data_IF_266071238711
#
_entry.id   IF_266071238711
#
_cell.length_a   1.000
_cell.length_b   1.000
_cell.length_c   1.000
_cell.angle_alpha   90.00
_cell.angle_beta   90.00
_cell.angle_gamma   90.00
#
_symmetry.space_group_name_H-M   'P 1'
#
loop_
_entity.id
_entity.type
_entity.pdbx_description
1 polymer ?
#
# COMPACT_ATOMS: atom_id res chain seq x y z
N UNK A 1 13.53 4.56 26.22
CA UNK A 1 12.30 5.79 26.18
C UNK A 1 13.38 7.05 25.47
N UNK A 2 14.77 7.58 26.21
CA UNK A 2 15.25 8.51 25.79
C UNK A 2 15.84 8.52 24.38
N UNK A 3 16.16 7.29 23.51
CA UNK A 3 16.79 7.51 22.61
C UNK A 3 16.11 7.34 21.71
N UNK A 4 14.49 6.69 21.65
CA UNK A 4 13.82 6.99 20.59
C UNK A 4 12.74 8.92 20.85
N UNK A 5 12.74 9.01 21.71
CA UNK A 5 12.74 10.62 22.11
C UNK A 5 13.59 11.59 21.08
N UNK A 6 14.93 10.94 21.53
CA UNK A 6 15.99 11.63 20.28
C UNK A 6 15.66 11.80 19.32
N UNK A 7 15.41 10.82 18.38
CA UNK A 7 14.87 10.70 17.10
C UNK A 7 13.30 11.59 16.86
N UNK A 8 12.57 11.46 17.57
CA UNK A 8 11.60 12.87 16.90
C UNK A 8 12.38 14.18 17.16
N UNK A 9 13.43 14.67 17.63
CA UNK A 9 14.05 15.99 17.79
C UNK A 9 15.13 16.26 16.47
N UNK A 10 14.63 15.27 15.23
CA UNK A 10 15.51 15.58 14.11
C UNK A 10 14.93 16.62 13.39
N UNK A 11 15.22 17.14 12.97
CA UNK A 11 15.03 18.46 11.90
C UNK A 11 14.53 18.15 10.82
N UNK A 12 12.86 18.26 11.07
CA UNK A 12 12.27 18.11 9.49
C UNK A 12 12.18 19.65 8.88
N UNK A 13 11.52 19.72 7.72
CA UNK A 13 11.01 20.94 6.62
C UNK A 13 9.81 21.46 8.04
N UNK A 14 9.75 22.58 8.19
CA UNK A 14 8.55 23.71 8.42
C UNK A 14 7.26 23.06 8.18
N UNK A 15 7.24 22.63 7.50
CA UNK A 15 5.71 22.66 6.80
C UNK A 15 5.74 21.01 7.39
N UNK A 16 6.34 19.84 7.85
CA UNK A 16 6.31 19.06 8.46
C UNK A 16 6.11 18.55 9.03
N UNK A 17 5.57 17.31 9.91
CA UNK A 17 5.33 17.03 11.30
C UNK A 17 5.68 15.58 11.16
N UNK A 18 6.36 14.47 12.25
CA UNK A 18 6.60 13.11 12.39
C UNK A 18 5.33 12.91 13.07
N UNK A 19 4.91 11.52 12.07
CA UNK A 19 3.64 11.05 12.63
C UNK A 19 3.72 9.70 13.84
N UNK A 20 4.86 9.25 12.90
CA UNK A 20 5.50 7.49 13.97
C UNK A 20 6.95 7.64 13.92
N UNK A 21 7.75 6.94 14.86
CA UNK A 21 8.63 7.01 15.20
C UNK A 21 9.16 5.16 15.52
N UNK A 22 9.61 4.42 14.32
CA UNK A 22 9.11 2.86 14.79
C UNK A 22 10.85 2.60 14.62
N UNK A 23 11.30 1.99 15.72
CA UNK A 23 12.31 1.18 16.06
C UNK A 23 12.83 0.13 15.12
N UNK A 24 13.94 0.01 14.57
CA UNK A 24 13.98 -1.28 14.16
C UNK A 24 15.09 -2.25 14.35
N UNK A 25 16.18 -1.35 15.00
CA UNK A 25 16.97 -2.20 15.73
C UNK A 25 17.70 -1.24 16.71
N UNK A 26 18.42 -2.07 17.67
CA UNK A 26 18.98 -1.02 18.51
C UNK A 26 20.64 -1.77 18.70
N UNK A 27 21.71 -0.56 18.97
CA UNK A 27 22.75 -1.11 19.48
C UNK A 27 22.91 -0.74 20.75
N UNK A 28 24.04 -1.40 21.57
CA UNK A 28 25.00 -1.21 22.62
C UNK A 28 26.03 -1.38 22.84
N UNK A 29 27.00 -0.27 23.02
CA UNK A 29 28.59 0.27 22.79
C UNK A 29 29.16 -0.65 21.48
N UNK A 30 29.57 -1.89 21.45
CA UNK A 30 29.56 -2.28 20.37
C UNK A 30 28.71 -3.27 19.72
N UNK A 31 27.88 -3.63 19.83
CA UNK A 31 26.86 -4.59 19.25
C UNK A 31 25.58 -3.56 18.93
N UNK A 32 25.44 -4.49 17.80
CA UNK A 32 24.32 -4.25 16.55
C UNK A 32 23.47 -5.09 16.61
N UNK A 33 21.91 -4.63 15.89
CA UNK A 33 21.10 -5.58 15.46
C UNK A 33 20.59 -6.46 16.78
N UNK A 34 20.66 -5.41 17.89
CA UNK A 34 19.64 -6.08 18.66
C UNK A 34 18.30 -5.52 18.26
N UNK A 35 17.19 -6.13 18.76
CA UNK A 35 15.60 -6.38 18.60
C UNK A 35 15.21 -5.67 19.63
N UNK A 36 15.47 -6.28 21.17
CA UNK A 36 15.24 -6.15 22.49
C UNK A 36 16.01 -5.49 23.44
N UNK A 37 16.21 -4.36 23.80
CA UNK A 37 17.73 -3.91 24.52
C UNK A 37 17.25 -3.79 25.71
N UNK A 38 15.88 -4.16 26.37
CA UNK A 38 15.48 -4.22 28.07
C UNK A 38 16.53 -4.77 28.55
N UNK A 39 17.07 -4.53 29.77
CA UNK A 39 17.89 -5.53 30.59
C UNK A 39 19.37 -5.57 30.19
N UNK A 40 19.42 -5.09 29.24
CA UNK A 40 21.01 -5.01 28.88
C UNK A 40 21.65 -3.85 29.16
N UNK A 41 22.58 -4.01 29.75
CA UNK A 41 23.86 -2.51 30.19
C UNK A 41 24.77 -2.56 29.48
N UNK A 42 25.27 -1.19 28.90
CA UNK A 42 25.98 -0.53 28.19
C UNK A 42 26.13 1.11 28.78
N UNK A 43 27.40 1.61 27.96
CA UNK A 43 27.79 2.94 28.48
C UNK A 43 26.71 3.61 27.01
N UNK A 44 27.19 3.44 25.67
CA UNK A 44 26.40 3.82 24.80
C UNK A 44 25.24 2.88 24.06
N UNK A 45 24.25 3.51 23.87
CA UNK A 45 22.97 3.25 23.41
C UNK A 45 22.43 3.66 22.01
N UNK A 46 21.94 3.31 21.15
CA UNK A 46 21.80 3.65 19.48
C UNK A 46 20.29 3.14 19.41
N UNK A 47 19.64 3.93 18.21
CA UNK A 47 18.65 2.99 17.73
C UNK A 47 18.48 3.52 16.65
N UNK A 48 18.46 2.73 15.59
CA UNK A 48 18.04 3.16 13.77
C UNK A 48 16.29 2.81 13.77
N UNK A 49 15.92 3.98 13.30
CA UNK A 49 14.38 4.27 13.39
C UNK A 49 13.64 4.88 11.96
N UNK A 50 12.44 4.11 11.97
CA UNK A 50 12.07 4.38 10.88
C UNK A 50 10.88 5.75 11.14
N UNK A 51 10.98 7.06 10.23
CA UNK A 51 10.38 8.01 10.65
C UNK A 51 9.15 7.97 9.34
N UNK A 52 8.03 7.83 10.22
CA UNK A 52 6.93 8.48 9.21
C UNK A 52 6.59 10.13 9.23
N UNK A 53 6.34 10.79 8.13
CA UNK A 53 5.61 12.30 8.10
C UNK A 53 4.93 12.39 7.22
N UNK A 54 4.32 13.48 7.84
CA UNK A 54 3.42 14.18 6.82
C UNK A 54 3.46 15.70 7.42
N UNK A 55 2.96 16.39 5.66
CA UNK A 55 2.64 17.74 5.69
C UNK A 55 1.32 17.91 6.57
N UNK A 56 1.86 19.39 7.17
CA UNK A 56 1.02 20.06 8.48
C UNK A 56 -0.32 20.10 7.91
N UNK A 57 -0.35 20.53 6.70
CA UNK A 57 -1.58 21.08 6.41
C UNK A 57 -2.54 20.18 5.90
N UNK A 58 -2.20 18.61 5.44
CA UNK A 58 -2.91 17.75 5.09
C UNK A 58 -3.84 16.99 6.54
N UNK A 59 -2.70 16.95 7.72
CA UNK A 59 -3.37 16.58 8.81
C UNK A 59 -3.97 16.94 9.54
N UNK A 60 -3.92 18.71 8.98
CA UNK A 60 -4.85 19.85 9.73
C UNK A 60 -6.17 19.02 9.19
N UNK A 61 -6.31 18.94 7.53
CA UNK A 61 -7.45 19.31 7.23
C UNK A 61 -8.70 17.87 7.34
N UNK A 62 -7.70 16.52 7.96
CA UNK A 62 -8.27 15.31 8.23
C UNK A 62 -8.68 15.96 9.81
N UNK A 63 -7.92 16.60 10.46
CA UNK A 63 -8.30 17.03 12.02
C UNK A 63 -9.46 17.92 11.81
N UNK A 64 -10.17 18.71 11.10
CA UNK A 64 -10.91 19.46 11.08
C UNK A 64 -12.13 18.79 10.46
N UNK A 65 -12.02 17.66 9.76
CA UNK A 65 -13.21 17.10 8.97
C UNK A 65 -13.86 15.98 10.10
N UNK A 66 -12.89 15.36 10.76
CA UNK A 66 -13.57 14.61 12.28
C UNK A 66 -14.19 15.85 13.09
N UNK A 67 -13.70 16.84 13.44
CA UNK A 67 -14.05 17.86 14.57
C UNK A 67 -15.40 18.42 13.97
N UNK A 68 -15.63 18.54 12.63
CA UNK A 68 -17.13 19.69 12.15
C UNK A 68 -18.35 18.39 12.41
N UNK A 69 -17.95 16.75 12.75
CA UNK A 69 -19.10 16.24 13.20
C UNK A 69 -19.42 16.01 14.45
N UNK A 70 -18.25 16.84 15.72
CA UNK A 70 -18.40 16.80 16.97
C UNK A 70 -17.32 16.03 17.45
N UNK A 71 -16.46 15.25 16.54
CA UNK A 71 -15.33 14.30 17.18
C UNK A 71 -13.94 14.89 17.72
N UNK A 72 -13.16 14.57 17.91
CA UNK A 72 -12.02 14.55 18.78
C UNK A 72 -11.05 13.59 17.92
N UNK A 73 -9.83 14.10 17.42
CA UNK A 73 -8.91 13.36 16.95
C UNK A 73 -8.14 12.44 18.40
N UNK A 74 -7.47 11.60 18.37
CA UNK A 74 -6.41 11.22 19.58
C UNK A 74 -5.39 11.35 18.66
N UNK A 75 -5.36 10.48 17.74
CA UNK A 75 -3.63 9.94 16.92
C UNK A 75 -4.12 9.78 15.37
N UNK A 76 -3.45 10.57 14.45
CA UNK A 76 -3.18 9.84 13.03
C UNK A 76 -2.26 8.90 12.80
N UNK A 77 -2.68 7.69 12.09
CA UNK A 77 -2.01 6.45 11.98
C UNK A 77 -1.63 6.48 10.32
N UNK A 78 -0.21 6.09 9.96
CA UNK A 78 -0.32 5.91 8.58
C UNK A 78 -1.13 4.50 8.44
N UNK A 79 -1.59 4.48 7.17
CA UNK A 79 -2.85 3.78 6.53
C UNK A 79 -1.94 2.03 6.36
N UNK A 80 -0.69 1.88 5.29
CA UNK A 80 0.07 0.84 5.34
C UNK A 80 0.60 0.45 7.03
N UNK A 81 0.98 1.41 7.65
CA UNK A 81 0.97 0.62 9.03
C UNK A 81 0.13 -0.22 9.83
N UNK A 82 -1.47 0.91 9.83
CA UNK A 82 -2.52 0.25 10.10
C UNK A 82 -3.16 -1.36 10.10
N UNK A 83 -2.80 -1.28 7.72
CA UNK A 83 -3.38 -2.29 8.04
C UNK A 83 -2.07 -3.65 7.51
N UNK A 84 -1.16 -2.78 8.13
CA UNK A 84 -0.18 -4.19 8.54
C UNK A 84 -0.24 -5.08 9.56
N UNK A 85 -0.63 -4.36 10.44
CA UNK A 85 -0.96 -5.04 12.17
C UNK A 85 -2.52 -5.64 11.73
N UNK A 86 -3.38 -5.56 10.90
CA UNK A 86 -4.98 -6.27 10.73
C UNK A 86 -4.22 -7.15 9.84
N UNK A 87 -3.05 -7.96 8.78
CA UNK A 87 -3.19 -8.41 7.86
C UNK A 87 -2.17 -9.27 7.94
N UNK A 88 -0.93 -9.06 8.25
CA UNK A 88 0.62 -9.54 8.60
C UNK A 88 0.97 -10.21 9.88
N UNK A 89 1.37 -11.58 9.77
CA UNK A 89 1.67 -12.52 10.83
C UNK A 89 3.01 -11.87 11.51
N UNK A 90 3.83 -11.83 12.34
CA UNK A 90 4.66 -11.73 13.14
C UNK A 90 6.07 -12.39 12.11
N UNK A 91 5.49 -14.28 11.97
CA UNK A 91 6.38 -15.02 10.87
C UNK A 91 7.06 -13.78 9.31
N UNK A 92 5.77 -13.71 8.85
CA UNK A 92 5.91 -12.58 7.28
C UNK A 92 6.89 -11.85 7.47
N UNK A 93 6.32 -10.90 9.07
CA UNK A 93 7.56 -10.01 8.93
C UNK A 93 8.96 -10.33 9.59
N UNK A 94 9.09 -11.26 9.85
CA UNK A 94 10.67 -12.13 10.18
C UNK A 94 11.03 -12.43 8.98
N UNK A 95 10.19 -12.82 7.80
CA UNK A 95 10.89 -13.75 6.43
C UNK A 95 11.20 -12.57 5.65
N UNK A 96 10.10 -11.61 5.78
CA UNK A 96 10.26 -10.25 4.70
C UNK A 96 8.97 -10.65 4.26
N UNK A 97 8.11 -9.45 4.19
CA UNK A 97 6.69 -9.04 3.33
C UNK A 97 6.57 -7.56 2.09
N UNK A 98 5.96 -7.75 1.85
CA UNK A 98 5.61 -5.90 1.04
C UNK A 98 3.75 -5.97 1.93
N UNK A 99 3.23 -5.34 2.45
CA UNK A 99 2.50 -4.63 2.23
C UNK A 99 1.60 -3.76 1.75
N UNK A 100 0.35 -4.13 0.60
CA UNK A 100 0.02 -3.08 -0.38
C UNK A 100 -1.59 -2.90 -0.18
N UNK A 101 -1.98 -1.64 0.77
CA UNK A 101 -3.42 -1.12 0.29
C UNK A 101 -3.80 -0.45 -0.62
N UNK A 102 -4.76 -1.11 -1.60
CA UNK A 102 -4.86 -0.46 -2.40
C UNK A 102 -6.13 0.27 -1.94
N UNK A 103 -6.03 1.50 -2.34
CA UNK A 103 -7.52 2.35 -1.68
C UNK A 103 -8.11 2.50 -3.40
N UNK A 104 -8.91 3.69 -3.37
CA UNK A 104 -9.47 4.64 -4.65
C UNK A 104 -8.40 5.52 -5.41
N UNK A 105 -7.86 6.26 -4.46
CA UNK A 105 -6.87 7.29 -4.74
C UNK A 105 -5.18 6.77 -4.38
N UNK A 106 -4.92 6.40 -3.51
CA UNK A 106 -3.50 5.74 -3.55
C UNK A 106 -3.64 4.38 -2.93
N UNK A 107 -2.16 3.90 -3.51
CA UNK A 107 -1.47 2.95 -2.88
C UNK A 107 -0.69 2.64 -1.64
N UNK A 108 -0.89 2.23 -0.30
CA UNK A 108 -0.07 2.41 0.53
C UNK A 108 0.64 1.45 1.03
N UNK A 109 1.67 1.46 0.64
CA UNK A 109 2.94 -0.01 0.99
C UNK A 109 3.92 0.09 1.79
N UNK A 110 4.02 -1.01 2.61
CA UNK A 110 5.27 -1.04 3.99
C UNK A 110 5.91 -2.63 3.58
N UNK A 111 7.01 -2.05 3.85
CA UNK A 111 7.58 -3.90 3.38
C UNK A 111 8.78 -3.43 4.34
N UNK A 112 8.54 -5.21 5.34
CA UNK A 112 9.47 -5.66 6.89
C UNK A 112 10.30 -6.49 5.89
N UNK A 113 11.24 -6.39 7.17
CA UNK A 113 12.27 -7.67 6.82
C UNK A 113 13.06 -7.79 8.65
N UNK A 114 13.27 -9.19 8.82
CA UNK A 114 13.67 -9.44 10.06
C UNK A 114 12.59 -8.74 11.27
N UNK A 115 11.75 -8.83 10.75
CA UNK A 115 10.67 -8.30 12.13
C UNK A 115 10.68 -6.93 11.76
N UNK A 116 10.91 -6.04 11.36
CA UNK A 116 11.01 -4.52 11.39
C UNK A 116 10.69 -3.69 10.21
N UNK A 117 9.86 -2.97 10.20
CA UNK A 117 9.48 -2.06 8.84
C UNK A 117 10.73 -1.16 8.87
N UNK A 118 11.01 -1.45 7.56
CA UNK A 118 12.51 -1.05 6.59
C UNK A 118 11.76 0.43 5.34
N UNK A 119 10.82 -0.05 5.08
CA UNK A 119 10.22 1.01 3.97
C UNK A 119 8.99 1.41 4.01
N UNK A 120 8.48 2.49 3.40
CA UNK A 120 6.95 2.71 3.62
C UNK A 120 7.01 3.88 2.63
N UNK A 121 5.94 3.74 1.72
CA UNK A 121 5.63 4.87 0.82
C UNK A 121 4.04 5.03 0.67
N UNK A 122 3.86 6.33 -0.27
CA UNK A 122 2.28 6.33 -0.85
C UNK A 122 2.40 6.50 -2.41
N UNK A 123 1.63 5.71 -3.26
CA UNK A 123 1.82 6.51 -4.41
C UNK A 123 0.57 6.25 -5.27
N UNK A 124 0.35 8.06 -5.33
CA UNK A 124 -1.04 8.74 -5.53
C UNK A 124 -1.69 8.13 -6.65
N UNK A 125 -2.12 6.73 -6.88
CA UNK A 125 -2.53 6.37 -7.79
C UNK A 125 -3.05 5.25 -7.17
N UNK A 126 -4.48 4.51 -7.50
CA UNK A 126 -5.29 3.22 -7.69
C UNK A 126 -6.06 3.03 -8.44
N UNK A 127 -7.54 2.36 -7.40
CA UNK A 127 -8.61 1.90 -8.25
C UNK A 127 -9.40 3.01 -9.10
N UNK A 128 -9.28 4.20 -8.85
CA UNK A 128 -9.76 5.19 -9.58
C UNK A 128 -9.41 5.32 -10.71
N UNK A 129 -8.00 5.52 -10.93
CA UNK A 129 -7.43 5.68 -12.40
C UNK A 129 -8.21 4.21 -13.50
N UNK A 130 -8.69 2.98 -12.66
CA UNK A 130 -9.42 1.74 -13.35
C UNK A 130 -10.45 2.27 -13.45
N UNK A 131 -11.05 3.40 -12.85
CA UNK A 131 -12.73 3.71 -13.02
C UNK A 131 -12.88 4.60 -14.01
N UNK A 132 -11.81 5.47 -14.06
CA UNK A 132 -11.43 6.32 -15.17
C UNK A 132 -11.55 5.59 -16.69
N UNK A 133 -10.28 4.94 -16.53
CA UNK A 133 -10.24 4.07 -17.84
C UNK A 133 -11.20 3.33 -18.59
N UNK A 134 -12.02 2.62 -17.69
CA UNK A 134 -13.57 2.01 -17.70
C UNK A 134 -14.84 3.23 -18.35
N UNK A 135 -15.05 4.33 -17.39
CA UNK A 135 -15.21 5.33 -18.02
C UNK A 135 -15.22 6.13 -19.17
N UNK A 136 -14.14 6.02 -19.72
CA UNK A 136 -13.37 7.13 -21.02
C UNK A 136 -13.10 5.52 -21.83
N UNK A 137 -13.16 4.65 -21.81
CA UNK A 137 -13.17 3.78 -22.78
C UNK A 137 -14.87 3.15 -23.37
N UNK A 138 -15.48 3.17 -22.56
CA UNK A 138 -17.02 2.77 -22.68
C UNK A 138 -17.99 3.72 -23.08
N UNK A 139 -17.34 5.36 -22.87
CA UNK A 139 -18.16 6.79 -22.51
C UNK A 139 -19.28 6.40 -21.42
N UNK A 140 -19.03 5.93 -20.45
CA UNK A 140 -20.18 5.90 -19.31
C UNK A 140 -19.74 6.48 -18.10
N UNK A 141 -20.81 7.12 -17.57
CA UNK A 141 -20.40 7.80 -16.74
C UNK A 141 -19.60 7.64 -15.10
N UNK A 142 -18.91 8.31 -14.85
CA UNK A 142 -18.14 7.59 -13.64
C UNK A 142 -18.62 6.82 -12.71
N UNK A 143 -19.88 6.79 -11.91
CA UNK A 143 -20.34 6.20 -11.23
C UNK A 143 -20.78 4.89 -11.67
N UNK A 144 -21.35 5.19 -12.66
CA UNK A 144 -21.54 3.57 -13.68
C UNK A 144 -20.77 2.96 -13.89
N UNK A 145 -19.21 3.23 -14.39
CA UNK A 145 -17.95 2.85 -14.42
C UNK A 145 -17.49 2.19 -13.17
N UNK A 146 -17.69 2.54 -11.94
CA UNK A 146 -17.04 2.19 -10.79
C UNK A 146 -18.37 0.83 -10.34
N UNK A 147 -19.04 0.98 -10.49
CA UNK A 147 -20.23 0.22 -10.05
C UNK A 147 -19.93 -1.66 -11.32
N UNK A 148 -19.87 -1.03 -12.90
CA UNK A 148 -19.59 -2.09 -13.71
C UNK A 148 -18.03 -2.34 -13.01
N UNK A 149 -16.97 -1.37 -12.52
CA UNK A 149 -15.23 -2.23 -12.07
C UNK A 149 -15.93 -3.25 -10.83
N UNK A 150 -16.62 -2.88 -9.68
CA UNK A 150 -16.69 -3.76 -8.57
C UNK A 150 -17.31 -5.00 -8.83
N UNK A 151 -18.70 -4.48 -10.11
CA UNK A 151 -19.42 -5.96 -9.77
C UNK A 151 -19.24 -7.20 -11.05
N UNK A 152 -18.28 -6.34 -12.30
CA UNK A 152 -17.95 -7.64 -13.47
C UNK A 152 -16.11 -7.29 -13.86
N UNK A 153 -15.55 -6.00 -13.38
CA UNK A 153 -14.19 -6.24 -13.30
C UNK A 153 -13.70 -7.39 -13.22
N UNK A 154 -12.19 -7.86 -13.69
CA UNK A 154 -11.29 -8.81 -13.37
C UNK A 154 -10.02 -8.02 -13.85
N UNK A 155 -9.33 -8.25 -13.82
CA UNK A 155 -7.83 -7.79 -13.03
C UNK A 155 -6.95 -8.32 -14.43
N UNK A 156 -7.40 -9.63 -14.86
CA UNK A 156 -6.95 -10.36 -15.33
C UNK A 156 -7.68 -10.92 -17.10
N UNK A 157 -7.88 -10.69 -18.49
CA UNK A 157 -8.83 -11.19 -18.92
C UNK A 157 -8.75 -12.66 -19.25
N UNK A 158 -7.86 -13.21 -19.32
CA UNK A 158 -7.85 -14.73 -19.58
C UNK A 158 -8.51 -15.82 -18.35
N UNK A 159 -9.01 -15.10 -17.45
CA UNK A 159 -9.96 -15.35 -16.83
C UNK A 159 -11.43 -15.37 -16.75
N UNK A 160 -11.84 -14.95 -17.80
CA UNK A 160 -13.09 -13.98 -17.92
C UNK A 160 -13.77 -14.95 -19.51
N UNK A 161 -14.51 -15.49 -19.21
CA UNK A 161 -15.32 -15.80 -20.12
C UNK A 161 -15.85 -15.42 -21.31
N UNK A 162 -15.52 -15.88 -22.83
CA UNK A 162 -15.97 -14.87 -24.26
C UNK A 162 -17.65 -14.62 -24.01
N UNK A 163 -18.11 -15.45 -23.30
CA UNK A 163 -19.89 -15.84 -23.47
C UNK A 163 -20.42 -14.54 -22.97
N UNK A 164 -19.52 -14.16 -21.25
CA UNK A 164 -20.47 -13.40 -20.55
C UNK A 164 -20.03 -12.32 -21.03
N UNK A 165 -21.12 -11.67 -21.22
CA UNK A 165 -22.09 -9.87 -21.26
C UNK A 165 -22.41 -9.43 -20.43
N UNK A 166 -22.31 -8.18 -20.24
CA UNK A 166 -22.55 -6.95 -19.48
C UNK A 166 -23.54 -5.77 -20.34
N UNK A 167 -24.11 -5.15 -19.38
CA UNK A 167 -25.12 -4.11 -19.62
C UNK A 167 -23.93 -2.70 -19.29
N UNK A 168 -23.51 -1.54 -20.06
CA UNK A 168 -23.18 -0.64 -19.71
C UNK A 168 -23.94 0.50 -20.29
N UNK A 169 -24.24 1.49 -19.27
CA UNK A 169 -24.71 2.62 -19.45
C UNK A 169 -24.12 3.53 -20.44
N UNK A 170 -24.60 4.50 -21.21
CA UNK A 170 -24.60 5.57 -22.10
C UNK A 170 -24.31 6.85 -21.42
N UNK A 171 -23.45 7.46 -21.81
CA UNK A 171 -24.16 9.27 -21.64
C UNK A 171 -24.64 9.70 -22.46
N UNK A 172 -25.25 10.83 -22.18
CA UNK A 172 -26.18 11.91 -23.30
C UNK A 172 -27.57 11.20 -23.51
N UNK A 173 -28.12 10.57 -22.44
CA UNK A 173 -29.15 9.59 -23.04
C UNK A 173 -29.03 8.88 -23.90
N UNK A 174 -28.24 8.29 -24.15
CA UNK A 174 -28.20 7.04 -25.41
C UNK A 174 -28.50 5.54 -25.04
N UNK A 175 -29.08 4.78 -25.14
CA UNK A 175 -28.96 3.51 -24.68
C UNK A 175 -28.07 3.06 -24.09
N UNK A 176 -28.22 1.64 -23.20
CA UNK A 176 -27.59 0.69 -22.69
C UNK A 176 -26.93 -0.15 -23.79
N UNK A 177 -25.50 -0.24 -23.73
CA UNK A 177 -24.90 -1.24 -24.51
C UNK A 177 -24.71 -2.31 -23.71
N UNK A 178 -24.79 -3.58 -24.69
CA UNK A 178 -24.60 -5.20 -24.56
C UNK A 178 -23.13 -5.40 -24.92
N UNK A 179 -22.10 -5.20 -24.01
CA UNK A 179 -20.28 -6.17 -24.54
C UNK A 179 -20.38 -7.05 -23.71
N UNK A 180 -19.14 -7.68 -24.07
CA UNK A 180 -18.42 -8.66 -23.49
C UNK A 180 -17.63 -8.37 -22.33
N UNK A 181 -18.06 -9.33 -21.46
CA UNK A 181 -16.99 -8.75 -20.28
C UNK A 181 -15.87 -8.91 -20.49
N UNK A 182 -15.02 -9.73 -21.07
CA UNK A 182 -13.64 -9.54 -21.58
C UNK A 182 -12.81 -8.53 -21.85
N UNK A 183 -14.10 -7.39 -22.78
CA UNK A 183 -13.45 -6.35 -23.20
C UNK A 183 -13.52 -5.55 -22.28
N UNK A 184 -14.76 -5.40 -21.41
CA UNK A 184 -14.31 -4.77 -19.91
C UNK A 184 -12.95 -4.95 -18.94
N UNK A 185 -12.55 -6.19 -19.02
CA UNK A 185 -10.99 -7.09 -18.46
C UNK A 185 -9.94 -6.84 -19.21
N UNK A 186 -10.15 -6.36 -20.63
CA UNK A 186 -8.90 -5.66 -21.45
C UNK A 186 -9.05 -4.34 -21.16
N UNK A 187 -9.54 -3.58 -21.00
CA UNK A 187 -9.43 -2.03 -20.29
C UNK A 187 -8.77 -2.20 -18.63
N UNK A 188 -9.11 -2.66 -18.09
CA UNK A 188 -8.63 -2.91 -16.55
C UNK A 188 -7.84 -4.04 -16.57
N UNK A 189 -7.03 -4.84 -16.75
CA UNK A 189 -5.76 -5.49 -16.85
C UNK A 189 -4.40 -4.87 -17.08
N UNK A 190 -4.32 -3.92 -18.24
CA UNK A 190 -3.15 -2.82 -18.32
C UNK A 190 -3.44 -1.81 -17.29
N UNK A 191 -4.03 -1.29 -16.81
CA UNK A 191 -4.14 -0.26 -15.60
C UNK A 191 -3.50 -1.23 -14.10
N UNK A 192 -4.24 -2.10 -14.20
CA UNK A 192 -3.94 -2.77 -12.80
C UNK A 192 -2.59 -2.76 -13.20
N UNK A 193 -2.02 -3.96 -13.78
CA UNK A 193 -0.31 -4.21 -14.33
C UNK A 193 0.52 -3.16 -14.15
N UNK A 194 -0.08 -1.79 -14.81
CA UNK A 194 0.75 -0.76 -14.38
C UNK A 194 0.77 -0.15 -12.93
N UNK A 195 0.00 -0.11 -11.99
CA UNK A 195 -0.37 0.26 -10.59
C UNK A 195 0.71 -0.87 -9.94
N UNK A 196 0.41 -2.13 -10.48
CA UNK A 196 1.55 -3.09 -9.50
C UNK A 196 2.74 -2.79 -10.09
N UNK A 197 3.04 -2.57 -11.07
CA UNK A 197 4.55 -2.12 -11.96
C UNK A 197 5.00 -1.35 -11.01
N UNK A 198 4.23 -0.52 -10.83
CA UNK A 198 4.56 0.89 -9.55
C UNK A 198 4.72 0.37 -8.33
N UNK A 199 4.32 -0.53 -7.58
CA UNK A 199 4.94 -1.03 -6.59
C UNK A 199 6.42 -2.10 -6.84
N UNK A 200 6.05 -2.85 -7.72
CA UNK A 200 7.16 -3.71 -8.07
C UNK A 200 8.24 -3.02 -8.11
N UNK A 201 8.72 -1.65 -8.81
CA UNK A 201 9.88 -1.28 -8.90
C UNK A 201 10.21 -0.68 -7.46
N UNK A 202 9.47 0.06 -6.88
CA UNK A 202 10.11 0.16 -5.54
C UNK A 202 10.67 -0.65 -4.74
N UNK A 203 9.73 -1.95 -4.53
CA UNK A 203 10.29 -3.22 -4.01
C UNK A 203 11.50 -3.82 -4.79
N UNK A 204 11.83 -3.39 -6.12
CA UNK A 204 13.32 -3.77 -6.29
C UNK A 204 14.27 -2.89 -5.89
N UNK A 205 14.10 -1.35 -5.88
CA UNK A 205 14.73 -0.51 -5.33
C UNK A 205 15.19 -0.58 -3.86
N UNK A 206 14.01 -0.52 -3.15
CA UNK A 206 14.26 -0.84 -1.52
C UNK A 206 15.14 -1.89 -1.19
N UNK A 207 15.09 -3.30 -2.35
CA UNK A 207 15.62 -4.60 -2.06
C UNK A 207 17.26 -4.23 -2.71
N UNK A 208 17.51 -3.47 -3.42
CA UNK A 208 18.84 -3.12 -3.54
C UNK A 208 19.59 -2.16 -2.74
N UNK A 209 19.04 -1.20 -2.28
CA UNK A 209 18.87 -0.62 -1.06
C UNK A 209 19.22 -1.36 -0.01
N UNK A 210 18.63 -1.96 0.42
CA UNK A 210 18.85 -3.14 1.95
C UNK A 210 19.99 -3.99 1.64
N UNK A 211 19.96 -4.34 0.67
CA UNK A 211 21.30 -5.30 0.06
C UNK A 211 22.81 -4.56 0.52
N UNK A 212 23.14 -3.48 0.01
CA UNK A 212 24.06 -2.46 0.17
C UNK A 212 24.40 -1.63 1.27
N UNK A 213 23.30 -2.05 2.66
CA UNK A 213 23.68 -1.73 3.83
C UNK A 213 23.75 -3.50 4.64
N UNK A 214 23.92 -4.25 3.56
CA UNK A 214 24.18 -5.81 4.83
C UNK A 214 23.05 -6.21 5.36
N UNK A 215 21.42 -5.58 4.96
CA UNK A 215 20.47 -5.86 5.78
C UNK A 215 19.65 -7.15 4.77
N UNK A 216 19.06 -8.04 5.90
CA UNK A 216 17.64 -8.63 5.08
C UNK A 216 16.91 -8.01 3.92
N UNK A 217 16.85 -8.41 2.66
CA UNK A 217 16.44 -7.72 1.75
C UNK A 217 15.06 -8.64 0.91
N UNK A 218 14.95 -10.02 1.30
CA UNK A 218 14.26 -11.06 0.60
C UNK A 218 13.11 -10.77 0.93
N UNK A 219 12.11 -10.82 0.20
CA UNK A 219 10.47 -11.06 0.86
C UNK A 219 10.14 -12.41 0.50
N UNK A 220 10.31 -13.10 1.48
CA UNK A 220 10.20 -14.83 1.31
C UNK A 220 8.95 -15.09 1.73
N UNK A 221 8.15 -14.16 1.95
CA UNK A 221 6.45 -14.15 2.50
C UNK A 221 5.82 -13.47 1.06
N UNK A 222 6.85 -13.24 0.35
CA UNK A 222 6.22 -12.44 -1.10
C UNK A 222 5.35 -10.99 -0.74
N UNK A 223 4.22 -10.61 -1.52
CA UNK A 223 3.50 -9.61 -1.17
C UNK A 223 1.79 -10.31 -0.68
N UNK A 224 1.37 -8.91 0.21
CA UNK A 224 -0.10 -9.28 0.63
C UNK A 224 -0.65 -7.81 0.42
N UNK A 225 -2.00 -8.11 -0.82
CA UNK A 225 -2.66 -7.25 -0.69
C UNK A 225 -3.94 -7.08 -0.25
N UNK A 226 -4.65 -5.60 -0.06
CA UNK A 226 -5.57 -5.14 0.63
C UNK A 226 -5.85 -4.35 0.05
N UNK A 227 -7.32 -3.76 0.61
CA UNK A 227 -8.06 -2.34 0.10
C UNK A 227 -9.19 -2.88 -0.68
N UNK A 228 -10.29 -2.19 -0.76
CA UNK A 228 -11.28 -1.79 -1.56
C UNK A 228 -10.84 -2.30 -3.16
N UNK A 229 -9.39 -1.86 -3.54
CA UNK A 229 -9.31 -1.84 -4.97
C UNK A 229 -8.69 -3.70 -5.38
N UNK A 230 -8.11 -3.81 -3.89
CA UNK A 230 -7.83 -5.45 -3.95
C UNK A 230 -8.71 -6.56 -4.27
N UNK A 231 -9.85 -6.39 -4.20
CA UNK A 231 -11.39 -7.48 -4.27
C UNK A 231 -12.02 -7.84 -5.70
N UNK A 232 -11.03 -7.05 -6.26
CA UNK A 232 -11.00 -7.60 -7.81
C UNK A 232 -10.96 -9.03 -8.07
N UNK A 233 -11.56 -9.36 -9.15
CA UNK A 233 -11.03 -11.01 -9.27
C UNK A 233 -10.28 -10.64 -10.30
N UNK A 234 -9.24 -12.19 -10.23
CA UNK A 234 -8.17 -11.97 -10.91
C UNK A 234 -6.77 -11.34 -10.44
N UNK A 235 -6.93 -10.73 -9.02
CA UNK A 235 -5.85 -9.44 -8.71
C UNK A 235 -4.97 -10.08 -8.46
N UNK A 236 -4.95 -11.61 -7.78
CA UNK A 236 -3.57 -12.66 -7.50
C UNK A 236 -2.89 -12.96 -8.17
N UNK A 237 -3.78 -13.76 -9.26
CA UNK A 237 -3.08 -14.05 -10.86
C UNK A 237 -2.01 -12.80 -11.23
N UNK A 238 -2.68 -11.51 -11.18
CA UNK A 238 -1.96 -10.46 -11.93
C UNK A 238 -1.12 -10.13 -11.15
N UNK A 239 -1.02 -10.05 -10.05
CA UNK A 239 -0.01 -9.75 -9.15
C UNK A 239 1.00 -10.48 -8.66
N UNK A 240 1.00 -12.13 -9.48
CA UNK A 240 1.98 -12.61 -9.34
C UNK A 240 2.79 -12.84 -10.46
N UNK A 241 2.14 -12.64 -11.57
CA UNK A 241 2.80 -12.22 -12.94
C UNK A 241 3.42 -10.92 -12.42
N UNK A 242 3.93 -9.99 -12.29
CA UNK A 242 3.95 -8.53 -12.38
C UNK A 242 5.17 -8.98 -10.57
N UNK A 243 5.13 -9.34 -10.02
CA UNK A 243 5.70 -9.33 -8.76
C UNK A 243 6.95 -10.50 -8.56
N UNK A 244 6.35 -12.19 -9.89
CA UNK A 244 6.94 -12.76 -9.53
C UNK A 244 7.85 -13.97 -8.54
N UNK A 245 6.31 -13.40 -7.58
CA UNK A 245 6.44 -14.23 -5.88
C UNK A 245 5.19 -14.68 -5.40
N UNK A 246 5.04 -14.83 -4.49
CA UNK A 246 3.57 -15.48 -3.62
C UNK A 246 2.54 -14.05 -3.65
N UNK A 247 1.77 -14.13 -4.08
CA UNK A 247 1.04 -13.44 -3.62
C UNK A 247 -1.03 -13.70 -2.77
N UNK A 248 -1.16 -13.03 -1.38
CA UNK A 248 -2.16 -13.45 -1.17
C UNK A 248 -2.84 -11.67 -0.65
N UNK A 249 -4.43 -11.87 -0.50
CA UNK A 249 -4.91 -11.35 0.34
C UNK A 249 -5.19 -11.49 1.17
N UNK A 250 -5.19 -9.99 2.64
CA UNK A 250 -4.91 -9.68 3.66
C UNK A 250 -6.41 -9.53 4.47
#
# INVERSE_FOLDING_TARGET
DNVIHTAKSVRLPEEHRVLHVIPQEYSIDYQEGIKNPIGLSGVRMGAKVHLITCHNDMARNIEKCVERVGLKVDQIIFSALASSYAVLTDDEKELGVCVVDIGGGTMDMAIFTGGALRYSKVIPYAGQAVTSDIAYAFGTPPVDAEAIKMRYGCALGRLVSKEDTIEVPSVGGRPARSLQRQTLAEVIEPRYSELLGMVHDEIMRVQSDLRSQGVKHQLAAGVVLTGGAAEIEGIVECAEQVFQCQVRIG
#
